data_IF_140309988503
#
_entry.id   IF_140309988503
#
_cell.length_a   1.000
_cell.length_b   1.000
_cell.length_c   1.000
_cell.angle_alpha   90.00
_cell.angle_beta   90.00
_cell.angle_gamma   90.00
#
_symmetry.space_group_name_H-M   'P 1'
#
loop_
_entity.id
_entity.type
_entity.pdbx_description
1 polymer ?
#
# COMPACT_ATOMS: atom_id res chain seq x y z
N UNK A 1 30.11 -3.14 -4.73
CA UNK A 1 28.83 -2.93 -4.81
C UNK A 1 28.41 -1.23 -3.47
N UNK A 2 28.38 -0.20 -4.36
CA UNK A 2 28.31 0.97 -3.68
C UNK A 2 26.70 0.92 -2.77
N UNK A 3 27.04 0.76 -1.50
CA UNK A 3 25.67 1.14 -0.52
C UNK A 3 25.26 2.45 -0.39
N UNK A 4 24.16 2.98 -0.25
CA UNK A 4 23.66 3.88 0.22
C UNK A 4 24.37 4.21 1.66
N UNK A 5 24.03 5.27 1.95
CA UNK A 5 24.54 6.17 3.46
C UNK A 5 23.22 6.61 3.78
N UNK A 6 23.51 6.54 5.26
CA UNK A 6 21.63 6.62 5.90
C UNK A 6 21.24 8.43 5.29
N UNK A 7 22.21 9.50 5.42
CA UNK A 7 22.05 10.49 4.98
C UNK A 7 21.40 10.58 3.33
N UNK A 8 21.61 9.62 2.67
CA UNK A 8 21.08 9.14 1.32
C UNK A 8 19.63 8.52 1.66
N UNK A 9 19.34 7.90 2.44
CA UNK A 9 18.13 7.17 2.37
C UNK A 9 17.22 8.55 3.17
N UNK A 10 17.49 9.46 4.19
CA UNK A 10 16.47 10.62 4.59
C UNK A 10 16.64 11.28 3.99
N UNK A 11 17.31 11.68 3.13
CA UNK A 11 16.93 12.27 1.86
C UNK A 11 16.25 12.23 0.57
N UNK A 12 15.91 10.60 0.65
CA UNK A 12 14.84 10.15 -0.51
C UNK A 12 13.47 10.09 -0.09
N UNK A 13 13.75 9.91 1.56
CA UNK A 13 12.24 9.85 2.26
C UNK A 13 11.85 11.45 2.52
N UNK A 14 12.39 12.17 2.94
CA UNK A 14 12.13 13.85 2.71
C UNK A 14 11.61 14.27 1.15
N UNK A 15 12.56 14.26 0.44
CA UNK A 15 12.22 14.14 -0.92
C UNK A 15 10.93 14.14 -1.60
N UNK A 16 10.59 12.63 -0.97
CA UNK A 16 8.96 11.38 -1.70
C UNK A 16 8.20 12.60 -0.93
N UNK A 17 8.71 12.78 0.42
CA UNK A 17 7.30 13.37 1.33
C UNK A 17 6.48 14.90 0.67
N UNK A 18 7.92 15.35 0.43
CA UNK A 18 7.64 17.30 -0.50
C UNK A 18 7.01 16.65 -1.71
N UNK A 19 7.12 15.90 -2.04
CA UNK A 19 6.88 15.89 -3.73
C UNK A 19 5.30 15.14 -3.42
N UNK A 20 4.90 14.43 -2.65
CA UNK A 20 3.65 13.78 -2.43
C UNK A 20 2.77 14.90 -2.19
N UNK A 21 3.24 15.90 -1.05
CA UNK A 21 2.51 16.64 -0.34
C UNK A 21 2.00 17.96 -1.38
N UNK A 22 3.15 18.00 -2.79
CA UNK A 22 2.38 18.70 -3.46
C UNK A 22 1.27 18.38 -4.63
N UNK A 23 1.23 17.03 -4.38
CA UNK A 23 0.44 16.34 -5.73
C UNK A 23 -1.12 16.48 -5.17
N UNK A 24 -2.06 16.70 -6.13
CA UNK A 24 -3.68 17.03 -6.12
C UNK A 24 -4.01 15.98 -4.94
N UNK A 25 -4.98 16.33 -4.02
CA UNK A 25 -5.65 15.24 -2.93
C UNK A 25 -6.88 15.03 -3.77
N UNK A 26 -7.07 13.31 -3.45
CA UNK A 26 -8.24 12.61 -3.41
C UNK A 26 -8.73 12.27 -2.49
N UNK A 27 -10.45 12.08 -2.74
CA UNK A 27 -10.66 11.54 -1.15
C UNK A 27 -11.27 10.20 -1.61
N UNK A 28 -10.63 9.21 -1.10
CA UNK A 28 -10.89 7.46 -0.89
C UNK A 28 -11.35 7.43 0.19
N UNK A 29 -12.33 5.96 0.58
CA UNK A 29 -12.64 5.44 1.51
C UNK A 29 -12.05 4.34 1.64
N UNK A 30 -10.96 3.70 2.27
CA UNK A 30 -10.43 2.38 2.43
C UNK A 30 -11.10 1.67 3.15
N UNK A 31 -11.70 0.49 2.50
CA UNK A 31 -12.13 -0.16 3.62
C UNK A 31 -11.03 -1.01 4.82
N UNK A 32 -11.69 -1.42 5.68
CA UNK A 32 -10.60 -2.34 6.58
C UNK A 32 -11.01 -3.17 6.48
N UNK A 33 -9.36 -4.09 6.47
CA UNK A 33 -9.32 -5.47 6.25
C UNK A 33 -8.77 -6.26 7.67
N UNK A 34 -9.70 -7.00 8.08
CA UNK A 34 -10.19 -8.01 9.13
C UNK A 34 -10.21 -6.83 10.32
N UNK A 35 -11.06 -5.74 10.36
CA UNK A 35 -11.41 -5.22 11.23
C UNK A 35 -10.05 -4.09 12.08
N UNK A 36 -9.00 -3.37 11.10
CA UNK A 36 -8.08 -3.08 11.55
C UNK A 36 -8.67 -1.63 11.22
N UNK A 37 -8.00 -1.11 12.14
CA UNK A 37 -8.42 0.92 12.06
C UNK A 37 -8.24 1.78 11.00
N UNK A 38 -6.68 1.53 10.51
CA UNK A 38 -5.85 2.28 9.61
C UNK A 38 -5.21 1.04 8.81
N UNK A 39 -4.72 1.54 7.36
CA UNK A 39 -3.96 1.03 6.64
C UNK A 39 -2.94 1.46 6.50
N UNK A 40 -1.66 0.70 6.69
CA UNK A 40 -0.25 1.06 6.70
C UNK A 40 0.32 1.17 5.29
N UNK A 41 1.25 2.07 4.82
CA UNK A 41 1.97 1.79 3.74
C UNK A 41 3.74 2.53 3.76
N UNK A 42 4.04 2.54 2.53
CA UNK A 42 5.14 3.52 2.18
C UNK A 42 5.74 3.71 0.32
N UNK A 43 6.24 5.01 0.30
CA UNK A 43 6.50 4.75 -0.96
C UNK A 43 8.29 5.45 -0.41
N UNK A 44 8.88 4.49 -0.93
CA UNK A 44 10.79 5.32 -0.66
C UNK A 44 11.01 6.11 0.34
N UNK A 45 10.30 5.18 1.24
CA UNK A 45 11.15 5.53 2.91
C UNK A 45 10.24 6.37 3.71
N UNK A 46 9.17 6.77 2.88
CA UNK A 46 8.23 7.60 3.42
C UNK A 46 6.64 6.52 3.67
N UNK A 47 6.27 6.82 4.80
CA UNK A 47 5.83 5.69 5.44
C UNK A 47 4.18 6.85 5.60
N UNK A 48 2.91 6.00 5.40
CA UNK A 48 1.65 6.41 5.61
C UNK A 48 1.26 5.54 6.84
N UNK A 49 -0.35 6.89 7.62
CA UNK A 49 -0.80 5.32 8.18
C UNK A 49 -2.12 6.37 7.98
N UNK A 50 -2.93 5.50 7.69
CA UNK A 50 -4.22 6.23 6.91
C UNK A 50 -5.59 5.76 7.55
N UNK A 51 -6.29 6.41 8.23
CA UNK A 51 -7.79 5.30 9.19
C UNK A 51 -8.19 4.95 7.71
N UNK A 52 -8.97 3.72 8.12
CA UNK A 52 -10.14 2.80 7.25
C UNK A 52 -11.43 3.29 7.71
N UNK A 53 -12.51 2.77 6.70
CA UNK A 53 -14.01 3.14 6.51
C UNK A 53 -14.37 4.72 7.20
N UNK A 54 -13.48 4.92 7.06
CA UNK A 54 -13.81 6.93 6.79
C UNK A 54 -13.39 7.72 5.02
N UNK A 55 -13.99 8.66 4.42
CA UNK A 55 -13.47 9.33 3.52
C UNK A 55 -11.97 10.11 4.14
N UNK A 56 -11.08 9.48 3.48
CA UNK A 56 -9.64 10.42 3.62
C UNK A 56 -9.39 11.03 2.37
N UNK A 57 -8.38 12.43 2.20
CA UNK A 57 -7.90 12.84 0.96
C UNK A 57 -6.10 12.25 1.13
N UNK A 58 -5.60 11.89 0.24
CA UNK A 58 -5.07 11.51 -0.05
C UNK A 58 -3.98 11.79 -1.37
N UNK A 59 -2.53 11.63 -1.22
CA UNK A 59 -2.13 11.96 -2.66
C UNK A 59 -2.76 11.05 -4.10
N UNK A 60 -3.13 11.48 -5.26
CA UNK A 60 -3.35 10.87 -6.28
C UNK A 60 -2.67 9.35 -6.38
N UNK A 61 -1.36 9.70 -6.41
CA UNK A 61 -0.46 8.60 -6.39
C UNK A 61 -0.36 7.34 -5.32
N UNK A 62 -0.57 7.80 -4.25
CA UNK A 62 -1.52 7.04 -3.12
C UNK A 62 -2.37 6.17 -3.21
N UNK A 63 -3.56 6.91 -3.71
CA UNK A 63 -4.84 6.34 -3.85
C UNK A 63 -4.67 5.64 -5.04
N UNK A 64 -4.15 5.15 -6.44
CA UNK A 64 -3.53 4.40 -7.23
C UNK A 64 -2.88 3.71 -7.11
N UNK A 65 -2.14 3.65 -6.02
CA UNK A 65 -1.03 1.94 -5.50
C UNK A 65 -2.08 1.33 -4.64
N UNK A 66 -2.72 2.20 -3.99
CA UNK A 66 -3.85 1.29 -3.31
C UNK A 66 -5.16 1.06 -3.69
N UNK A 67 -5.34 1.12 -4.71
CA UNK A 67 -6.28 0.75 -5.78
C UNK A 67 -5.52 -0.78 -5.99
N UNK A 68 -4.52 -0.34 -6.76
CA UNK A 68 -3.46 -1.69 -7.42
C UNK A 68 -3.28 -2.44 -6.47
N UNK A 69 -2.95 -2.23 -5.40
CA UNK A 69 -3.04 -3.50 -4.14
C UNK A 69 -3.96 -4.35 -3.74
N UNK A 70 -5.29 -3.24 -3.71
CA UNK A 70 -6.41 -4.52 -3.53
C UNK A 70 -6.83 -5.12 -4.68
N UNK A 71 -6.78 -4.55 -5.98
CA UNK A 71 -6.26 -5.66 -6.97
C UNK A 71 -5.65 -6.98 -6.96
N UNK A 72 -4.97 -6.49 -6.55
CA UNK A 72 -3.63 -7.52 -6.61
C UNK A 72 -4.33 -8.69 -5.64
N UNK A 73 -4.10 -8.24 -4.56
CA UNK A 73 -5.24 -8.99 -3.11
C UNK A 73 -5.97 -9.95 -4.04
N UNK A 74 -7.28 -9.31 -4.47
CA UNK A 74 -8.24 -10.18 -4.83
C UNK A 74 -8.06 -11.19 -6.10
N UNK A 75 -7.17 -10.96 -6.91
CA UNK A 75 -6.70 -11.85 -7.47
C UNK A 75 -5.76 -12.75 -7.19
N UNK A 76 -5.16 -12.30 -6.54
CA UNK A 76 -4.32 -13.65 -5.18
C UNK A 76 -5.32 -14.63 -4.73
N UNK A 77 -6.41 -14.07 -4.20
CA UNK A 77 -7.29 -14.72 -3.21
C UNK A 77 -8.21 -15.67 -3.92
N UNK A 78 -8.54 -15.13 -5.13
CA UNK A 78 -8.84 -16.20 -6.41
C UNK A 78 -8.38 -17.21 -6.71
N UNK A 79 -7.03 -16.94 -7.18
CA UNK A 79 -6.12 -17.85 -7.66
C UNK A 79 -5.75 -19.26 -6.30
N UNK A 80 -5.70 -18.71 -5.01
CA UNK A 80 -5.52 -19.67 -4.25
C UNK A 80 -6.68 -20.28 -3.88
N UNK A 81 -8.02 -19.74 -4.03
CA UNK A 81 -9.37 -20.37 -3.72
C UNK A 81 -9.31 -21.47 -4.96
N UNK A 82 -8.99 -21.24 -6.45
CA UNK A 82 -8.87 -22.31 -7.15
C UNK A 82 -8.33 -23.05 -6.77
N UNK A 83 -6.89 -23.02 -6.60
CA UNK A 83 -6.17 -24.42 -6.05
C UNK A 83 -6.40 -25.21 -5.09
N UNK A 84 -6.88 -24.47 -4.05
CA UNK A 84 -7.23 -25.42 -2.91
C UNK A 84 -8.93 -25.95 -3.37
N UNK A 85 -9.53 -25.65 -4.42
CA UNK A 85 -10.59 -26.55 -5.23
C UNK A 85 -10.41 -27.65 -6.13
N UNK A 86 -8.99 -27.54 -6.71
CA UNK A 86 -8.71 -28.19 -7.47
C UNK A 86 -8.28 -29.46 -6.84
N UNK A 87 -8.01 -29.60 -5.33
CA UNK A 87 -6.97 -30.54 -4.78
C UNK A 87 -5.25 -30.53 -4.66
N UNK A 88 -4.82 -28.99 -4.78
CA UNK A 88 -3.63 -28.74 -4.63
C UNK A 88 -2.69 -29.36 -3.33
N UNK A 89 -2.09 -29.58 -3.74
CA UNK A 89 -0.94 -30.80 -2.56
C UNK A 89 -0.63 -29.45 -1.69
N UNK A 90 -1.07 -29.85 -0.37
CA UNK A 90 -1.02 -29.69 0.52
C UNK A 90 0.70 -29.90 0.96
N UNK A 91 1.34 -28.77 1.46
CA UNK A 91 2.74 -28.86 1.64
C UNK A 91 2.54 -28.91 3.25
N UNK A 92 2.72 -30.06 3.53
CA UNK A 92 3.15 -30.50 5.26
C UNK A 92 4.29 -29.81 6.02
#
# INVERSE_FOLDING_TARGET
>A
MQYMTEAQIDSISTETGKALAKEDKITITIQPENGESHWEGGINGHFFRIRTGEPVEVPQSLATLIAQSAQVRYESDARVRAYRKSGGKKVS
#
